data_IF_561005940480
#
_entry.id   IF_561005940480
#
_cell.length_a   1.000
_cell.length_b   1.000
_cell.length_c   1.000
_cell.angle_alpha   90.00
_cell.angle_beta   90.00
_cell.angle_gamma   90.00
#
_symmetry.space_group_name_H-M   'P 1'
#
loop_
_entity.id
_entity.type
_entity.pdbx_description
1 polymer ?
#
# COMPACT_ATOMS: atom_id res chain seq x y z
N UNK A 1 5.28 29.56 0.00
CA UNK A 1 6.01 28.36 -1.16
C UNK A 1 4.97 27.29 -0.71
N UNK A 2 5.16 26.35 0.25
CA UNK A 2 4.17 25.05 0.71
C UNK A 2 2.97 25.41 0.51
N UNK A 3 2.47 26.90 0.92
CA UNK A 3 0.84 27.02 0.48
C UNK A 3 0.64 27.06 -1.04
N UNK A 4 1.11 27.15 -1.80
CA UNK A 4 1.08 27.32 -3.49
C UNK A 4 1.33 25.91 -3.45
N UNK A 5 2.02 24.79 -3.14
CA UNK A 5 2.64 23.80 -3.58
C UNK A 5 1.34 22.55 -3.56
N UNK A 6 0.84 23.14 -2.03
CA UNK A 6 0.00 22.38 -1.35
C UNK A 6 -1.62 22.80 -2.19
N UNK A 7 -1.85 23.24 -2.71
CA UNK A 7 -3.05 23.96 -3.38
C UNK A 7 -2.57 23.59 -4.95
N UNK A 8 -1.47 23.73 -5.52
CA UNK A 8 -1.31 23.02 -7.00
C UNK A 8 -1.56 21.94 -6.55
N UNK A 9 -1.20 20.18 -5.84
CA UNK A 9 -1.63 18.98 -5.94
C UNK A 9 -3.25 18.90 -5.73
N UNK A 10 -3.63 19.67 -5.64
CA UNK A 10 -5.70 19.77 -4.86
C UNK A 10 -5.86 20.34 -6.61
N UNK A 11 -5.27 20.93 -7.00
CA UNK A 11 -5.98 21.43 -8.57
C UNK A 11 -5.77 20.24 -9.33
N UNK A 12 -4.25 20.00 -9.16
CA UNK A 12 -4.32 18.76 -10.15
C UNK A 12 -5.10 17.61 -10.17
N UNK A 13 -5.32 17.37 -8.71
CA UNK A 13 -5.82 16.19 -8.71
C UNK A 13 -7.47 16.74 -9.07
N UNK A 14 -8.09 17.91 -8.86
CA UNK A 14 -9.12 18.21 -9.43
C UNK A 14 -9.61 18.10 -11.07
N UNK A 15 -7.90 18.54 -11.68
CA UNK A 15 -8.02 18.74 -12.73
C UNK A 15 -8.33 17.30 -13.67
N UNK A 16 -7.52 16.07 -13.15
CA UNK A 16 -7.94 14.94 -13.36
C UNK A 16 -8.84 13.83 -13.09
N UNK A 17 -10.00 14.55 -11.98
CA UNK A 17 -10.92 13.74 -11.70
C UNK A 17 -12.13 14.61 -12.11
N UNK A 18 -12.23 15.51 -13.09
CA UNK A 18 -13.28 16.41 -13.26
C UNK A 18 -13.77 16.09 -14.63
N UNK A 19 -15.16 15.10 -14.25
CA UNK A 19 -15.53 14.62 -15.59
C UNK A 19 -16.25 15.29 -16.35
N UNK A 20 -16.57 16.70 -16.21
CA UNK A 20 -16.74 17.70 -17.25
C UNK A 20 -15.36 18.44 -18.38
N UNK A 21 -14.64 18.23 -17.54
CA UNK A 21 -12.97 18.32 -18.35
C UNK A 21 -12.25 17.32 -18.82
N UNK A 22 -12.72 16.15 -18.75
CA UNK A 22 -12.30 14.34 -19.42
C UNK A 22 -11.01 15.27 -20.72
N UNK A 23 -12.10 15.90 -21.55
CA UNK A 23 -11.75 15.88 -22.88
C UNK A 23 -10.32 16.85 -22.58
N UNK A 24 -9.89 17.36 -22.26
CA UNK A 24 -8.84 18.21 -22.28
C UNK A 24 -8.11 18.14 -20.48
N UNK A 25 -7.67 17.49 -20.17
CA UNK A 25 -7.44 17.28 -18.62
C UNK A 25 -5.89 18.41 -18.33
N UNK A 26 -5.23 18.30 -19.68
CA UNK A 26 -3.75 19.26 -19.83
C UNK A 26 -4.01 20.72 -19.62
N UNK A 27 -4.79 21.20 -20.28
CA UNK A 27 -5.66 22.58 -20.30
C UNK A 27 -6.10 22.94 -18.80
N UNK A 28 -6.88 21.77 -18.30
CA UNK A 28 -7.53 22.35 -17.31
C UNK A 28 -6.95 22.51 -15.91
N UNK A 29 -5.26 21.31 -15.99
CA UNK A 29 -4.58 21.35 -15.53
C UNK A 29 -3.87 23.09 -15.28
N UNK A 30 -3.63 23.31 -16.47
CA UNK A 30 -3.13 24.65 -16.88
C UNK A 30 -3.65 25.79 -15.95
N UNK A 31 -5.18 25.75 -16.29
CA UNK A 31 -6.29 26.58 -15.28
C UNK A 31 -6.14 26.98 -14.22
N UNK A 32 -5.95 25.88 -13.70
CA UNK A 32 -6.58 25.45 -12.33
C UNK A 32 -5.01 26.16 -11.62
N UNK A 33 -3.95 25.56 -12.19
CA UNK A 33 -3.12 26.24 -11.62
C UNK A 33 -2.71 27.40 -11.75
N UNK A 34 -3.35 28.18 -12.85
CA UNK A 34 -2.99 29.86 -12.81
C UNK A 34 -4.20 30.54 -12.00
N UNK A 35 -5.21 29.76 -11.57
CA UNK A 35 -5.95 29.93 -10.53
C UNK A 35 -5.58 30.05 -9.41
N UNK A 36 -5.05 29.11 -8.93
CA UNK A 36 -3.97 28.88 -7.47
C UNK A 36 -2.77 30.23 -7.56
N UNK A 37 -2.31 29.82 -8.73
CA UNK A 37 -1.19 31.48 -8.58
C UNK A 37 -1.43 32.78 -8.34
N UNK A 38 -3.39 32.77 -8.86
CA UNK A 38 -4.03 34.25 -8.88
C UNK A 38 -4.36 34.49 -7.08
N UNK A 39 -4.80 33.35 -6.76
CA UNK A 39 -5.15 33.22 -5.38
C UNK A 39 -4.25 34.25 -4.47
N UNK A 40 -2.47 33.05 -4.56
CA UNK A 40 -1.44 33.71 -3.88
C UNK A 40 -1.17 35.22 -4.16
N UNK A 41 -1.86 35.65 -5.12
CA UNK A 41 -1.32 37.22 -5.76
C UNK A 41 0.26 36.80 -6.28
N UNK A 42 0.61 35.56 -7.18
CA UNK A 42 1.99 35.31 -7.56
C UNK A 42 1.84 35.16 -9.18
N UNK A 43 2.72 35.66 -9.58
CA UNK A 43 2.50 35.53 -11.74
C UNK A 43 3.62 34.04 -11.67
N UNK A 44 3.07 33.46 -12.58
CA UNK A 44 3.74 32.26 -13.25
C UNK A 44 5.29 32.58 -12.92
N UNK A 45 5.92 33.88 -13.71
CA UNK A 45 7.31 34.34 -14.03
C UNK A 45 7.61 34.39 -12.44
N UNK A 46 7.60 34.90 -11.52
CA UNK A 46 8.08 34.79 -10.29
C UNK A 46 7.65 33.11 -9.42
N UNK A 47 6.66 32.39 -9.49
CA UNK A 47 6.99 31.26 -9.35
C UNK A 47 8.15 30.21 -9.79
N UNK A 48 8.07 30.34 -11.34
CA UNK A 48 9.27 30.18 -11.63
C UNK A 48 10.63 30.44 -11.63
N UNK A 49 10.86 31.50 -11.23
CA UNK A 49 11.94 32.10 -10.66
C UNK A 49 12.14 31.61 -9.31
N UNK A 50 11.20 31.58 -8.17
CA UNK A 50 11.23 30.41 -6.70
C UNK A 50 12.02 29.07 -7.06
N UNK A 51 11.46 28.50 -8.33
CA UNK A 51 11.90 27.13 -8.13
C UNK A 51 13.54 27.48 -9.19
N UNK A 52 13.91 28.27 -9.51
CA UNK A 52 14.98 28.31 -9.82
C UNK A 52 16.07 28.25 -8.35
N UNK A 53 15.69 29.11 -7.66
CA UNK A 53 16.41 28.87 -5.72
C UNK A 53 16.20 27.74 -5.77
N UNK A 54 15.05 27.00 -5.52
CA UNK A 54 14.46 25.53 -4.64
C UNK A 54 15.47 24.25 -5.98
N UNK A 55 15.76 24.55 -6.89
CA UNK A 55 16.93 23.47 -7.63
C UNK A 55 17.63 23.80 -7.21
N UNK A 56 18.52 25.17 -6.58
CA UNK A 56 19.93 24.88 -5.92
C UNK A 56 20.10 24.30 -4.87
N UNK A 57 18.80 24.41 -3.83
CA UNK A 57 18.48 24.06 -2.88
C UNK A 57 17.66 23.31 -2.32
N UNK A 58 17.85 21.69 -2.52
CA UNK A 58 17.12 20.47 -2.45
C UNK A 58 16.58 20.18 -1.61
N UNK A 59 17.73 20.62 -0.39
CA UNK A 59 17.55 19.96 1.51
C UNK A 59 16.50 20.88 1.58
N UNK A 60 16.03 22.40 1.10
CA UNK A 60 15.14 23.49 1.71
C UNK A 60 13.80 22.86 0.71
N UNK A 61 13.71 22.98 -0.33
CA UNK A 61 12.94 22.13 -1.07
C UNK A 61 12.45 20.43 -0.53
N UNK A 62 13.34 20.01 -0.01
CA UNK A 62 12.72 18.44 0.38
C UNK A 62 11.86 18.60 1.41
N UNK A 63 12.15 19.97 2.77
CA UNK A 63 11.59 20.15 3.65
C UNK A 63 10.23 21.05 3.64
N UNK A 64 10.27 21.12 2.58
CA UNK A 64 9.07 21.89 2.07
C UNK A 64 8.00 21.22 1.35
N UNK A 65 8.70 19.84 0.75
CA UNK A 65 7.89 19.09 0.36
C UNK A 65 6.96 17.74 1.61
N UNK A 66 8.25 17.94 2.58
CA UNK A 66 7.28 16.93 3.73
C UNK A 66 6.45 17.56 4.50
N UNK A 67 6.40 18.97 4.34
CA UNK A 67 4.88 19.93 5.17
C UNK A 67 3.97 19.96 4.41
N UNK A 68 3.87 19.92 2.56
CA UNK A 68 3.09 19.78 1.44
C UNK A 68 2.53 18.27 1.84
N UNK A 69 3.62 16.93 2.22
CA UNK A 69 3.06 15.50 2.19
C UNK A 69 2.14 15.52 3.29
N UNK A 70 2.56 16.00 4.64
CA UNK A 70 1.84 16.18 5.89
C UNK A 70 0.75 16.78 5.92
N UNK A 71 0.58 18.25 5.14
CA UNK A 71 -0.94 18.69 5.10
C UNK A 71 -2.07 18.36 4.51
N UNK A 72 -1.52 17.70 3.10
CA UNK A 72 -2.03 16.84 2.55
C UNK A 72 -2.57 15.77 2.88
N UNK A 73 -2.31 14.98 3.76
CA UNK A 73 -2.48 13.51 4.64
C UNK A 73 -3.83 14.44 5.60
N UNK A 74 -3.09 15.57 6.37
CA UNK A 74 -4.46 15.69 7.57
C UNK A 74 -5.58 15.81 6.86
N UNK A 75 -5.59 17.33 5.62
CA UNK A 75 -6.53 17.07 4.73
C UNK A 75 -7.41 16.10 4.51
N UNK A 76 -6.47 15.13 3.94
CA UNK A 76 -7.57 14.16 3.27
C UNK A 76 -8.45 13.37 4.17
N UNK A 77 -7.34 13.09 6.02
CA UNK A 77 -8.09 12.43 7.15
C UNK A 77 -9.38 13.19 7.23
N UNK A 78 -9.29 14.97 7.28
CA UNK A 78 -10.03 15.54 7.59
C UNK A 78 -11.75 15.61 6.73
N UNK A 79 -11.35 15.31 5.45
CA UNK A 79 -12.29 14.75 4.18
C UNK A 79 -12.89 13.33 4.13
N UNK A 80 -12.51 12.59 5.43
CA UNK A 80 -13.01 10.99 5.61
C UNK A 80 -12.00 10.26 4.91
N UNK A 81 -10.91 10.48 4.29
CA UNK A 81 -10.04 8.88 4.20
C UNK A 81 -9.83 8.32 5.31
N UNK A 82 -9.37 7.21 5.23
CA UNK A 82 -8.69 6.46 6.04
C UNK A 82 -7.53 6.48 6.35
N UNK A 83 -7.25 6.47 7.49
CA UNK A 83 -5.25 6.80 7.53
C UNK A 83 -5.02 5.82 6.83
N UNK A 84 -5.18 4.72 6.38
CA UNK A 84 -4.57 3.32 5.92
C UNK A 84 -4.86 4.44 4.14
N UNK A 85 -5.47 4.44 3.94
CA UNK A 85 -5.92 4.96 2.40
C UNK A 85 -4.87 6.38 1.87
N UNK A 86 -4.66 7.22 2.86
CA UNK A 86 -3.68 8.84 3.00
C UNK A 86 -2.33 7.79 3.05
N UNK A 87 -1.73 6.80 3.62
CA UNK A 87 -0.49 6.34 3.75
C UNK A 87 -0.26 5.43 2.12
N UNK A 88 -1.25 4.89 1.74
CA UNK A 88 -1.17 4.36 0.40
C UNK A 88 -1.25 5.27 -0.92
N UNK A 89 -1.20 6.73 -0.81
CA UNK A 89 -1.09 7.81 -1.93
C UNK A 89 0.13 9.10 -1.10
N UNK A 90 0.38 8.80 0.27
CA UNK A 90 1.16 9.94 0.04
C UNK A 90 2.88 10.05 0.80
N UNK A 91 3.76 10.32 -0.45
CA UNK A 91 4.91 10.60 0.02
C UNK A 91 5.59 8.93 0.80
N UNK A 92 6.39 8.14 -0.20
CA UNK A 92 6.99 6.79 0.70
C UNK A 92 8.15 6.76 -0.01
N UNK A 93 8.81 7.25 1.40
CA UNK A 93 10.75 8.00 1.16
C UNK A 93 11.37 6.21 1.82
N UNK A 94 12.15 5.75 1.30
CA UNK A 94 13.31 4.60 1.30
C UNK A 94 13.46 4.21 3.03
N UNK A 95 13.32 5.61 4.09
CA UNK A 95 13.55 5.21 5.17
C UNK A 95 12.41 5.65 5.82
N UNK A 96 11.12 5.49 5.44
CA UNK A 96 10.33 5.88 6.27
C UNK A 96 9.43 4.64 6.81
N UNK A 97 8.27 4.59 7.70
CA UNK A 97 7.63 3.36 8.19
C UNK A 97 6.72 2.91 7.11
N UNK A 98 6.88 3.51 5.89
CA UNK A 98 6.28 3.28 4.97
C UNK A 98 6.90 3.63 3.54
N UNK A 99 7.44 2.73 2.53
CA UNK A 99 8.05 3.01 1.32
C UNK A 99 7.87 2.03 0.16
N UNK A 100 7.94 2.71 -1.23
CA UNK A 100 7.47 2.07 -2.22
C UNK A 100 8.74 1.66 -2.65
N UNK A 101 9.14 0.16 -2.58
CA UNK A 101 10.23 -0.34 -3.40
C UNK A 101 10.02 -1.16 -4.40
N UNK A 102 9.37 -0.36 -5.09
CA UNK A 102 9.24 -1.09 -6.59
C UNK A 102 9.85 -0.65 -7.35
N UNK A 103 10.67 -1.01 -8.28
CA UNK A 103 11.70 -1.19 -9.15
C UNK A 103 11.38 -1.17 -10.39
N UNK A 104 10.61 -1.80 -10.67
CA UNK A 104 10.17 -2.27 -12.75
C UNK A 104 9.06 -1.35 -12.84
N UNK A 105 9.17 -1.44 -14.27
CA UNK A 105 7.85 -0.80 -15.09
C UNK A 105 6.45 -0.31 -14.11
N UNK A 106 6.25 0.98 -13.96
CA UNK A 106 4.86 0.78 -13.62
C UNK A 106 3.64 0.68 -13.94
N UNK A 107 3.80 -0.05 -15.53
CA UNK A 107 2.55 -0.38 -16.15
C UNK A 107 3.19 -1.61 -17.28
N UNK A 108 2.50 -2.62 -17.10
CA UNK A 108 2.89 -3.73 -18.03
C UNK A 108 2.03 -4.45 -19.07
N UNK A 109 2.09 -4.78 -20.12
CA UNK A 109 1.29 -5.16 -20.70
C UNK A 109 1.34 -6.85 -21.46
N UNK A 110 0.58 -7.72 -20.97
CA UNK A 110 0.84 -9.45 -21.14
C UNK A 110 -0.23 -9.06 -21.76
N UNK A 111 0.49 -10.36 -23.15
CA UNK A 111 -0.09 -11.09 -24.74
C UNK A 111 -0.07 -12.45 -24.21
N UNK A 112 -1.10 -12.76 -24.88
CA UNK A 112 -1.80 -14.28 -24.91
C UNK A 112 -0.53 -15.46 -25.25
N UNK A 113 1.02 -14.81 -26.08
CA UNK A 113 1.96 -15.79 -26.47
C UNK A 113 2.81 -15.51 -25.77
N UNK A 114 3.89 -16.68 -25.37
CA UNK A 114 4.83 -16.52 -24.68
C UNK A 114 6.20 -15.75 -25.97
N UNK A 115 6.56 -15.02 -25.23
CA UNK A 115 7.43 -14.73 -23.78
C UNK A 115 6.50 -13.91 -22.93
N UNK A 116 5.72 -13.27 -23.88
CA UNK A 116 4.60 -11.80 -23.49
C UNK A 116 3.57 -11.82 -22.58
N UNK A 117 3.31 -13.51 -22.58
CA UNK A 117 2.26 -13.93 -21.37
C UNK A 117 2.59 -13.20 -20.23
N UNK A 118 3.66 -13.08 -19.63
CA UNK A 118 4.42 -13.36 -18.27
C UNK A 118 5.27 -12.01 -17.84
N UNK A 119 5.17 -11.55 -16.71
CA UNK A 119 5.88 -10.67 -16.60
C UNK A 119 6.72 -11.27 -15.18
N UNK A 120 7.99 -10.64 -14.79
CA UNK A 120 8.15 -11.48 -13.93
C UNK A 120 9.47 -10.61 -12.97
N UNK A 121 9.62 -10.42 -11.69
CA UNK A 121 10.35 -9.16 -10.60
C UNK A 121 11.19 -9.94 -9.21
N UNK A 122 12.37 -9.01 -8.98
CA UNK A 122 12.92 -9.48 -8.23
C UNK A 122 13.79 -8.54 -7.40
N UNK A 123 13.59 -8.38 -6.38
CA UNK A 123 14.27 -7.27 -5.02
C UNK A 123 14.74 -8.00 -4.39
N UNK A 124 15.90 -7.49 -3.94
CA UNK A 124 17.01 -8.07 -2.90
C UNK A 124 16.61 -6.78 -1.69
N UNK A 125 16.26 -7.65 -0.38
CA UNK A 125 16.50 -6.68 0.42
C UNK A 125 17.76 -6.09 1.06
N UNK A 126 17.52 -4.00 1.29
CA UNK A 126 18.42 -3.66 1.50
C UNK A 126 18.47 -3.30 3.53
N UNK A 127 19.38 -2.79 4.07
CA UNK A 127 19.55 -1.97 4.93
C UNK A 127 18.19 -1.65 5.46
N UNK A 128 17.17 -0.88 5.00
CA UNK A 128 16.54 -0.22 5.11
C UNK A 128 14.77 -1.32 6.16
N UNK A 129 15.38 -2.76 5.12
CA UNK A 129 13.89 -3.57 5.50
C UNK A 129 14.13 -3.77 6.93
N UNK A 130 13.16 -4.58 7.70
CA UNK A 130 13.23 -4.38 9.27
C UNK A 130 12.27 -5.86 9.57
N UNK A 131 12.45 -6.71 10.54
CA UNK A 131 12.06 -7.65 10.88
C UNK A 131 10.66 -7.25 11.84
N UNK A 132 9.26 -7.92 11.23
CA UNK A 132 8.20 -7.76 11.06
C UNK A 132 7.66 -7.02 9.75
N UNK A 133 8.30 -6.52 9.25
CA UNK A 133 7.92 -5.85 8.10
C UNK A 133 6.98 -6.82 7.02
N UNK A 134 6.09 -5.92 6.14
CA UNK A 134 4.72 -6.56 5.43
C UNK A 134 4.90 -6.33 3.83
N UNK A 135 4.50 -6.78 3.06
CA UNK A 135 4.62 -6.54 1.66
C UNK A 135 3.86 -6.36 0.79
N UNK A 136 3.22 -5.35 0.17
CA UNK A 136 1.96 -5.39 -0.32
C UNK A 136 2.13 -4.76 -1.62
N UNK A 137 1.47 -5.46 -2.90
CA UNK A 137 1.96 -5.23 -4.38
C UNK A 137 0.56 -4.82 -4.61
N UNK A 138 0.53 -3.79 -4.84
CA UNK A 138 -1.01 -2.92 -5.84
C UNK A 138 -0.85 -3.03 -7.05
N UNK A 139 -1.81 -3.21 -7.77
CA UNK A 139 -2.11 -3.11 -9.84
C UNK A 139 -3.43 -2.57 -10.02
N UNK A 140 -3.41 -1.93 -10.95
CA UNK A 140 -4.89 -1.90 -11.63
C UNK A 140 -4.59 -3.19 -12.68
N UNK A 141 -5.76 -3.27 -13.30
CA UNK A 141 -6.19 -4.44 -14.26
C UNK A 141 -6.74 -3.85 -15.68
N UNK A 142 -6.61 -4.02 -16.61
CA UNK A 142 -7.42 -3.40 -17.74
C UNK A 142 -7.29 -4.16 -18.97
N UNK A 143 -8.43 -5.16 -19.38
CA UNK A 143 -8.38 -6.20 -20.22
C UNK A 143 -9.64 -6.03 -21.72
N UNK A 144 -8.61 -6.55 -22.41
CA UNK A 144 -9.42 -5.91 -24.00
C UNK A 144 -9.26 -7.70 -24.43
N UNK A 145 -10.56 -8.36 -24.09
CA UNK A 145 -10.52 -10.12 -24.42
C UNK A 145 -11.77 -10.13 -25.45
N UNK A 146 -11.76 -10.35 -26.54
CA UNK A 146 -13.28 -11.01 -27.51
C UNK A 146 -13.81 -12.02 -27.00
N UNK A 147 -12.96 -12.88 -26.72
CA UNK A 147 -13.32 -14.30 -26.76
C UNK A 147 -12.68 -15.33 -25.51
N UNK A 148 -13.36 -15.96 -24.66
CA UNK A 148 -12.61 -16.91 -23.74
C UNK A 148 -12.61 -16.68 -22.66
N UNK A 149 -12.02 -17.59 -21.34
CA UNK A 149 -11.85 -17.28 -20.06
C UNK A 149 -10.74 -15.81 -19.94
N UNK A 150 -11.01 -14.97 -19.13
CA UNK A 150 -9.46 -13.90 -18.65
C UNK A 150 -8.86 -14.17 -17.70
N UNK A 151 -8.59 -15.93 -17.59
CA UNK A 151 -7.86 -15.44 -16.12
C UNK A 151 -6.10 -15.82 -16.48
N UNK A 152 -5.77 -15.16 -15.13
CA UNK A 152 -4.76 -14.36 -15.14
C UNK A 152 -4.59 -14.51 -14.11
N UNK A 153 -3.04 -14.52 -13.32
CA UNK A 153 -2.40 -14.81 -12.03
C UNK A 153 -1.11 -13.82 -11.74
N UNK A 154 -1.89 -13.72 -10.86
CA UNK A 154 -0.32 -12.68 -9.70
C UNK A 154 -0.19 -13.03 -8.69
N UNK A 155 1.51 -13.27 -8.68
CA UNK A 155 1.88 -13.99 -7.58
C UNK A 155 3.04 -13.12 -6.63
N UNK A 156 2.62 -12.89 -5.20
CA UNK A 156 3.70 -12.58 -4.48
C UNK A 156 4.62 -13.20 -3.47
N UNK A 157 5.87 -13.14 -3.57
CA UNK A 157 6.50 -14.64 -2.75
C UNK A 157 7.42 -13.58 -1.65
N UNK A 158 7.61 -13.76 -0.47
CA UNK A 158 9.15 -13.46 0.08
C UNK A 158 9.97 -14.62 1.11
N UNK A 159 11.07 -14.10 0.82
CA UNK A 159 12.15 -15.17 1.50
C UNK A 159 12.70 -14.71 2.42
N UNK A 160 12.30 -15.10 3.59
CA UNK A 160 12.94 -14.97 5.06
C UNK A 160 14.21 -15.35 5.17
N UNK A 161 14.81 -14.60 6.54
CA UNK A 161 16.13 -14.71 7.03
C UNK A 161 16.51 -15.97 7.15
N UNK A 162 15.86 -17.33 7.54
CA UNK A 162 15.81 -18.29 7.95
C UNK A 162 15.58 -19.03 6.21
N UNK A 163 15.47 -18.70 5.21
CA UNK A 163 15.11 -19.30 3.58
C UNK A 163 13.98 -19.76 4.15
N UNK A 164 13.08 -19.68 5.01
CA UNK A 164 11.53 -20.41 4.28
C UNK A 164 10.77 -18.97 3.83
N UNK A 165 9.42 -19.61 2.84
CA UNK A 165 9.30 -18.53 1.88
C UNK A 165 7.65 -18.87 2.33
N UNK A 166 7.22 -17.25 2.14
CA UNK A 166 5.97 -17.17 2.50
C UNK A 166 5.42 -16.63 0.81
N UNK A 167 4.53 -17.11 0.57
CA UNK A 167 3.77 -16.29 -0.67
C UNK A 167 2.14 -16.44 -0.62
N UNK A 168 1.75 -15.68 -1.74
CA UNK A 168 0.33 -15.61 -2.05
C UNK A 168 0.02 -15.56 -3.85
N UNK A 169 -0.38 -15.95 -3.96
CA UNK A 169 -1.34 -15.73 -5.53
C UNK A 169 -2.85 -15.62 -5.15
N UNK A 170 -2.83 -14.80 -6.49
CA UNK A 170 -4.58 -14.50 -6.96
C UNK A 170 -4.92 -14.84 -8.41
N UNK A 171 -6.44 -14.89 -8.62
CA UNK A 171 -6.34 -15.23 -10.11
C UNK A 171 -7.61 -13.87 -10.18
N UNK A 172 -6.85 -13.39 -10.88
CA UNK A 172 -8.14 -11.82 -11.40
C UNK A 172 -8.74 -11.70 -13.13
N UNK A 173 -9.89 -11.63 -13.40
CA UNK A 173 -10.70 -11.73 -14.24
C UNK A 173 -11.63 -10.64 -14.62
N UNK A 174 -10.79 -9.86 -15.31
CA UNK A 174 -11.81 -8.43 -15.90
C UNK A 174 -10.95 -7.03 -14.79
N UNK A 175 -11.23 -6.22 -15.63
CA UNK A 175 -11.02 -4.82 -15.27
C UNK A 175 -11.05 -4.51 -14.07
N UNK A 176 -10.22 -4.46 -12.91
CA UNK A 176 -10.25 -4.45 -11.89
C UNK A 176 -8.69 -3.72 -10.80
N UNK A 177 -9.13 -3.03 -9.55
CA UNK A 177 -8.12 -2.90 -8.52
C UNK A 177 -7.78 -4.06 -7.65
N UNK A 178 -6.60 -4.26 -7.34
CA UNK A 178 -5.97 -5.63 -7.09
C UNK A 178 -4.95 -5.62 -6.21
N UNK A 179 -4.98 -6.27 -4.58
CA UNK A 179 -3.67 -5.92 -3.37
C UNK A 179 -3.46 -7.30 -3.07
N UNK A 180 -2.04 -7.56 -3.24
CA UNK A 180 -1.54 -8.81 -2.54
C UNK A 180 -0.67 -8.55 -1.15
N UNK A 181 -0.70 -9.35 -0.10
CA UNK A 181 0.04 -8.89 1.05
C UNK A 181 0.52 -10.34 1.57
N UNK A 182 1.95 -9.88 1.84
CA UNK A 182 2.53 -11.02 1.95
C UNK A 182 3.48 -10.01 3.46
N UNK A 183 3.20 -10.60 4.44
CA UNK A 183 3.81 -10.51 5.96
C UNK A 183 5.37 -10.95 6.60
N UNK A 184 5.90 -10.30 7.16
CA UNK A 184 7.08 -11.15 8.12
C UNK A 184 6.47 -11.47 9.32
N UNK A 185 5.26 -12.18 9.53
CA UNK A 185 4.48 -12.37 10.99
C UNK A 185 5.45 -13.34 11.72
N UNK A 186 6.62 -13.77 11.65
CA UNK A 186 7.40 -14.31 12.68
C UNK A 186 9.13 -13.71 13.19
N UNK A 187 8.71 -12.18 12.32
CA UNK A 187 9.93 -11.52 12.81
C UNK A 187 11.51 -11.80 12.56
N UNK A 188 10.95 -12.82 11.31
CA UNK A 188 12.48 -13.28 10.72
C UNK A 188 13.13 -12.76 9.88
N UNK A 189 12.70 -11.21 9.37
CA UNK A 189 13.33 -10.42 8.57
C UNK A 189 13.44 -10.90 7.01
N UNK A 190 13.06 -9.85 5.76
CA UNK A 190 13.05 -10.04 4.14
C UNK A 190 14.29 -9.96 4.28
N UNK A 191 14.46 -11.37 3.05
CA UNK A 191 15.92 -11.12 2.52
C UNK A 191 15.64 -11.10 1.00
N UNK A 192 14.30 -11.35 0.67
CA UNK A 192 14.58 -11.21 -1.00
C UNK A 192 12.60 -11.15 -1.29
N UNK A 193 12.41 -10.49 -2.22
CA UNK A 193 10.78 -10.33 -2.55
C UNK A 193 10.56 -10.42 -4.12
N UNK A 194 10.17 -11.83 -4.69
CA UNK A 194 9.76 -11.84 -5.93
C UNK A 194 8.29 -12.05 -6.15
N UNK A 195 7.84 -11.75 -7.44
CA UNK A 195 6.82 -12.45 -8.26
C UNK A 195 6.72 -12.23 -9.68
N UNK A 196 5.26 -12.65 -10.04
CA UNK A 196 5.49 -12.31 -11.39
C UNK A 196 3.97 -11.98 -11.24
N UNK A 197 3.28 -11.19 -12.64
CA UNK A 197 2.10 -11.88 -13.44
C UNK A 197 1.71 -12.25 -14.74
N UNK A 198 1.07 -13.41 -14.68
CA UNK A 198 1.58 -14.49 -15.87
C UNK A 198 -0.24 -14.48 -16.33
N UNK A 199 -0.66 -14.27 -17.64
CA UNK A 199 -1.48 -14.64 -18.48
C UNK A 199 -1.92 -15.86 -18.92
N UNK A 200 -2.72 -16.54 -18.55
CA UNK A 200 -3.01 -17.98 -18.41
C UNK A 200 -3.68 -18.50 -19.86
N UNK A 201 -3.18 -19.39 -20.44
CA UNK A 201 -3.85 -20.16 -22.25
C UNK A 201 -5.08 -20.82 -21.42
N UNK A 202 -6.04 -20.54 -22.41
CA UNK A 202 -7.09 -21.42 -21.57
C UNK A 202 -7.17 -22.49 -22.76
N UNK A 203 -6.86 -23.53 -22.59
CA UNK A 203 -7.10 -24.78 -23.17
C UNK A 203 -8.00 -25.04 -24.21
N UNK A 204 -9.18 -24.69 -24.48
CA UNK A 204 -10.20 -25.12 -25.55
C UNK A 204 -9.89 -24.04 -26.44
N UNK A 205 -9.87 -24.93 -28.06
CA UNK A 205 -10.02 -24.73 -29.14
C UNK A 205 -10.37 -23.48 -29.43
N UNK A 206 -9.53 -22.52 -30.00
CA UNK A 206 -9.20 -20.99 -30.04
C UNK A 206 -9.53 -20.86 -31.46
N UNK A 207 -10.24 -19.41 -31.42
CA UNK A 207 -9.90 -18.61 -33.03
C UNK A 207 -8.34 -17.92 -32.84
N UNK A 208 -7.92 -18.30 -33.84
CA UNK A 208 -6.16 -17.89 -34.15
C UNK A 208 -6.48 -16.33 -33.80
N UNK A 209 -7.28 -15.58 -34.67
CA UNK A 209 -7.55 -13.99 -34.34
C UNK A 209 -8.29 -13.47 -33.40
N UNK A 210 -8.69 -13.81 -32.35
CA UNK A 210 -8.64 -13.06 -31.11
C UNK A 210 -8.17 -12.40 -30.49
N UNK A 211 -8.03 -11.24 -30.69
CA UNK A 211 -7.36 -9.57 -29.60
C UNK A 211 -7.27 -10.15 -28.33
N UNK A 212 -6.35 -10.30 -27.36
CA UNK A 212 -6.21 -10.45 -26.14
C UNK A 212 -4.80 -9.90 -25.24
N UNK A 213 -5.65 -8.70 -24.67
CA UNK A 213 -4.40 -8.28 -23.92
C UNK A 213 -4.65 -7.71 -22.60
N UNK A 214 -3.87 -8.06 -22.11
CA UNK A 214 -3.86 -7.37 -20.39
C UNK A 214 -3.08 -6.61 -20.30
N UNK A 215 -3.64 -5.05 -19.43
CA UNK A 215 -2.71 -4.16 -19.20
C UNK A 215 -2.59 -4.31 -17.64
N UNK A 216 -1.46 -4.02 -16.77
CA UNK A 216 -1.32 -3.72 -15.48
C UNK A 216 -0.86 -2.35 -15.37
N UNK A 217 -1.60 -1.73 -14.59
CA UNK A 217 -1.46 -0.55 -14.48
C UNK A 217 -0.80 0.15 -13.45
N UNK A 218 -0.15 1.41 -13.35
CA UNK A 218 -0.19 1.70 -11.55
C UNK A 218 0.74 0.46 -9.70
N UNK A 219 1.65 -0.33 -11.03
CA UNK A 219 1.96 -1.31 -10.56
C UNK A 219 2.94 -0.39 -9.43
N UNK A 220 2.89 -0.93 -7.81
CA UNK A 220 3.29 -0.25 -6.82
C UNK A 220 3.69 -1.59 -5.71
N UNK A 221 4.78 -1.72 -5.17
CA UNK A 221 5.33 -2.63 -4.05
C UNK A 221 5.26 -1.89 -2.55
N UNK A 222 4.74 -1.76 -1.62
CA UNK A 222 4.43 -0.82 -0.61
C UNK A 222 5.18 -1.84 0.33
N UNK A 223 6.27 -1.45 1.24
CA UNK A 223 6.74 -1.53 2.55
C UNK A 223 6.23 -0.95 3.44
N UNK A 224 5.52 -1.84 4.57
CA UNK A 224 4.89 -1.22 5.95
C UNK A 224 5.99 -1.99 6.58
N UNK A 225 6.72 -1.17 8.16
CA UNK A 225 7.20 -1.36 9.30
C UNK A 225 6.12 -1.64 10.15
N UNK A 226 6.33 -2.89 11.02
CA UNK A 226 5.29 -3.31 11.76
C UNK A 226 5.21 -2.20 13.21
N UNK A 227 4.38 -1.39 13.40
CA UNK A 227 4.00 -0.71 14.83
C UNK A 227 4.23 -1.12 16.05
N UNK A 228 4.94 -1.44 16.54
CA UNK A 228 5.49 -1.94 17.98
C UNK A 228 4.51 -0.77 18.77
N UNK A 229 3.23 -1.23 19.26
CA UNK A 229 2.68 -0.24 20.36
C UNK A 229 3.98 -0.86 21.84
N UNK A 230 4.21 0.70 22.22
CA UNK A 230 5.56 0.29 23.31
C UNK A 230 4.22 0.02 25.07
N UNK A 231 2.96 -0.16 24.78
CA UNK A 231 1.81 -0.62 25.69
C UNK A 231 2.03 -1.54 26.45
N UNK A 232 2.51 -2.87 25.76
CA UNK A 232 2.43 -4.38 26.01
C UNK A 232 3.78 -4.97 26.55
N UNK A 233 4.98 -3.74 26.74
CA UNK A 233 6.27 -4.02 27.04
C UNK A 233 6.32 -3.95 28.93
N UNK A 234 5.32 -3.04 29.72
CA UNK A 234 5.12 -2.55 30.61
C UNK A 234 4.37 -3.80 31.59
N UNK A 235 3.55 -4.78 30.84
CA UNK A 235 2.58 -5.35 31.90
C UNK A 235 3.29 -6.29 32.34
N UNK A 236 4.87 -7.09 31.95
CA UNK A 236 5.95 -8.18 31.98
C UNK A 236 6.94 -8.37 33.62
N UNK A 237 6.82 -7.49 34.14
CA UNK A 237 7.42 -7.29 35.33
C UNK A 237 7.03 -6.48 36.16
N UNK A 238 6.41 -7.16 36.99
CA UNK A 238 6.35 -7.30 38.64
C UNK A 238 5.39 -8.65 39.20
N UNK A 239 6.35 -9.74 39.06
CA UNK A 239 6.22 -10.66 40.42
C UNK A 239 7.47 -11.26 40.69
N UNK A 240 7.57 -11.05 42.20
CA UNK A 240 8.40 -11.96 43.02
C UNK A 240 7.89 -11.13 44.41
N UNK A 241 7.95 -12.68 45.16
CA UNK A 241 6.77 -12.74 45.69
C UNK A 241 7.40 -12.46 47.24
N UNK A 242 6.24 -12.18 48.12
CA UNK A 242 5.94 -11.65 49.80
C UNK A 242 5.38 -12.32 49.83
N UNK A 243 5.52 -12.94 51.29
CA UNK A 243 4.89 -13.50 52.03
C UNK A 243 3.67 -12.56 53.34
N UNK A 244 3.05 -12.87 53.56
CA UNK A 244 2.72 -12.68 54.85
C UNK A 244 0.55 -12.76 55.01
N UNK A 245 0.50 -13.86 55.30
CA UNK A 245 -1.20 -14.06 56.40
C UNK A 245 -0.76 -13.45 57.47
N UNK A 246 -1.74 -12.96 58.05
CA UNK A 246 -2.73 -13.54 59.12
C UNK A 246 -4.33 -13.65 58.66
N UNK A 247 -4.73 -14.93 58.68
CA UNK A 247 -5.71 -15.47 59.67
C UNK A 247 -6.77 -14.66 60.71
N UNK A 248 -7.89 -15.00 60.04
CA UNK A 248 -9.02 -15.64 61.04
C UNK A 248 -9.98 -16.11 60.52
N UNK A 249 -10.06 -17.42 60.96
CA UNK A 249 -10.77 -18.38 60.95
C UNK A 249 -12.58 -17.87 61.03
N UNK A 250 -13.33 -18.79 60.28
CA UNK A 250 -14.47 -19.98 60.87
C UNK A 250 -15.33 -20.87 60.21
N UNK A 251 -15.19 -21.88 60.68
CA UNK A 251 -15.96 -23.01 60.72
C UNK A 251 -17.43 -23.37 59.79
N UNK A 252 -17.76 -24.32 59.19
CA UNK A 252 -18.45 -24.92 59.37
C UNK A 252 -19.29 -25.41 58.15
N UNK A 253 -18.87 -26.64 58.07
CA UNK A 253 -19.49 -28.08 57.83
C UNK A 253 -20.48 -28.65 56.80
N UNK A 254 -20.46 -29.63 56.21
CA UNK A 254 -20.77 -29.76 55.27
C UNK A 254 -22.62 -29.52 54.70
N UNK A 255 -22.92 -29.78 53.58
CA UNK A 255 -23.79 -31.07 52.91
C UNK A 255 -23.99 -31.12 51.33
N UNK A 256 -23.66 -32.27 50.52
CA UNK A 256 -24.32 -32.36 49.30
C UNK A 256 -25.10 -33.34 50.21
N UNK A 257 -26.94 -33.30 48.89
CA UNK A 257 -26.38 -34.59 48.26
C UNK A 257 -27.19 -34.47 46.75
N UNK A 258 -26.87 -35.10 46.05
CA UNK A 258 -27.75 -36.70 45.37
C UNK A 258 -28.79 -35.86 44.04
N UNK A 259 -28.58 -36.09 42.66
CA UNK A 259 -29.03 -37.12 41.72
C UNK A 259 -30.34 -37.26 41.71
N UNK A 260 -31.22 -37.23 41.41
CA UNK A 260 -32.14 -38.04 40.74
C UNK A 260 -32.69 -38.02 39.56
N UNK A 261 -32.32 -39.20 38.36
CA UNK A 261 -32.98 -39.43 36.90
C UNK A 261 -34.75 -39.70 37.37
N UNK A 262 -35.20 -39.16 36.24
CA UNK A 262 -36.34 -40.34 35.99
C UNK A 262 -37.46 -39.29 34.72
N UNK A 263 -37.70 -40.09 34.07
CA UNK A 263 -38.60 -40.13 33.07
C UNK A 263 -39.83 -40.01 32.78
N UNK A 264 -40.41 -39.02 31.88
CA UNK A 264 -41.36 -39.06 31.15
C UNK A 264 -41.69 -38.67 29.67
#
# INVERSE_FOLDING_TARGET
MEDILVDFHVADGMAQNNPAAANNVPYNRTLYRLGVLKKYNVTQAEFDSSMVYYSRHSDKLHDIYKGVADRLSKKALSLGASADDVKRFGSVTADGDTANVWLGEPSVVLLSCPPYNVYSFSIEADSAYRKGDRMILNFDVNSIIQDGSRDAVAMLAVKFGNDSIASRNMHFTGTQHQVIEVADSKHLGIKEVKGFFYMSKNNNAQSTTSLRIISLSNIRLIRFHERINKSDAEKGNNNSPDKNNPLLDNDSVATSPKEDEGRH
#
